data_IF_955367496988
#
_entry.id   IF_955367496988
#
_cell.length_a   1.000
_cell.length_b   1.000
_cell.length_c   1.000
_cell.angle_alpha   90.00
_cell.angle_beta   90.00
_cell.angle_gamma   90.00
#
_symmetry.space_group_name_H-M   'P 1'
#
loop_
_entity.id
_entity.type
_entity.pdbx_description
1 polymer ?
#
# COMPACT_ATOMS: atom_id res chain seq x y z
N UNK A 1 5.27 -17.58 24.27
CA UNK A 1 4.85 -16.73 23.13
C UNK A 1 5.23 -15.82 22.74
N UNK A 2 5.50 -15.09 21.31
CA UNK A 2 6.03 -13.80 20.50
C UNK A 2 5.02 -13.64 20.71
N UNK A 3 5.04 -12.18 20.37
CA UNK A 3 4.00 -11.38 19.75
C UNK A 3 4.96 -10.28 19.13
N UNK A 4 4.65 -10.60 17.51
CA UNK A 4 4.92 -9.34 16.70
C UNK A 4 4.28 -8.61 16.32
N UNK A 5 4.00 -7.28 16.59
CA UNK A 5 3.48 -6.30 16.15
C UNK A 5 3.99 -5.39 15.10
N UNK A 6 3.17 -5.13 13.87
CA UNK A 6 3.78 -4.32 12.75
C UNK A 6 2.80 -2.98 12.75
N UNK A 7 3.67 -1.87 13.38
CA UNK A 7 2.66 -0.38 13.31
C UNK A 7 3.40 -0.02 12.44
N UNK A 8 2.25 1.87 11.96
CA UNK A 8 2.02 2.49 11.11
C UNK A 8 2.66 1.92 9.82
N UNK A 9 1.67 0.47 9.35
CA UNK A 9 2.31 -0.17 8.17
C UNK A 9 1.49 0.64 6.80
N UNK A 10 2.61 1.23 6.07
CA UNK A 10 2.28 1.56 4.63
C UNK A 10 1.49 0.68 3.60
N UNK A 11 0.14 0.05 4.26
CA UNK A 11 -0.85 -0.47 3.77
C UNK A 11 -2.59 -0.03 4.09
N UNK A 12 -2.43 0.77 3.00
CA UNK A 12 -4.26 1.15 2.94
C UNK A 12 -4.95 1.47 1.25
N UNK A 13 -5.93 1.43 1.05
CA UNK A 13 -6.54 1.74 0.29
C UNK A 13 -6.23 3.01 -0.43
N UNK A 14 -6.46 3.10 -2.18
CA UNK A 14 -6.44 4.28 -2.74
C UNK A 14 -7.48 5.26 -1.64
N UNK A 15 -6.64 6.67 -1.34
CA UNK A 15 -7.70 7.73 -1.27
C UNK A 15 -7.84 8.94 -2.14
N UNK A 16 -9.66 9.08 -1.92
CA UNK A 16 -10.51 9.77 -2.06
C UNK A 16 -10.44 10.82 -3.54
N UNK A 17 -8.87 11.66 -2.50
CA UNK A 17 -8.20 12.71 -2.89
C UNK A 17 -7.59 12.68 -4.04
N UNK A 18 -7.19 11.59 -4.62
CA UNK A 18 -6.27 10.70 -5.24
C UNK A 18 -6.60 10.08 -6.65
N UNK A 19 -8.16 10.03 -6.13
CA UNK A 19 -8.81 8.52 -7.64
C UNK A 19 -8.99 9.10 -8.61
N UNK A 20 -8.85 10.92 -8.95
CA UNK A 20 -9.34 11.09 -10.20
C UNK A 20 -7.73 11.15 -11.41
N UNK A 21 -6.49 11.13 -10.13
CA UNK A 21 -5.22 10.94 -11.00
C UNK A 21 -5.53 10.26 -12.30
N UNK A 22 -4.31 10.07 -12.99
CA UNK A 22 -4.03 9.29 -14.52
C UNK A 22 -3.81 8.10 -14.37
N UNK A 23 -2.69 7.83 -12.98
CA UNK A 23 -2.09 6.72 -12.82
C UNK A 23 -2.70 5.62 -11.96
N UNK A 24 -3.81 6.41 -11.09
CA UNK A 24 -4.58 5.75 -10.24
C UNK A 24 -5.63 4.94 -11.20
N UNK A 25 -6.14 5.67 -11.93
CA UNK A 25 -7.08 5.58 -12.81
C UNK A 25 -6.65 4.17 -14.20
N UNK A 26 -5.78 4.59 -13.99
CA UNK A 26 -4.39 3.39 -15.21
C UNK A 26 -4.59 1.91 -14.38
N UNK A 27 -4.11 2.40 -13.37
CA UNK A 27 -3.92 0.95 -12.03
C UNK A 27 -5.16 0.18 -11.71
N UNK A 28 -6.35 0.67 -11.92
CA UNK A 28 -7.86 0.65 -11.28
C UNK A 28 -8.33 -0.35 -12.45
N UNK A 29 -7.85 0.22 -13.84
CA UNK A 29 -8.35 -0.19 -14.80
C UNK A 29 -7.19 -1.57 -14.90
N UNK A 30 -6.16 -1.60 -14.73
CA UNK A 30 -5.15 -3.11 -15.20
C UNK A 30 -5.65 -4.12 -13.48
N UNK A 31 -6.67 -3.86 -12.64
CA UNK A 31 -6.87 -4.44 -11.64
C UNK A 31 -8.45 -5.06 -11.68
N UNK A 32 -9.25 -4.37 -12.86
CA UNK A 32 -10.54 -4.27 -12.91
C UNK A 32 -11.38 -3.89 -11.81
N UNK A 33 -11.18 -3.50 -10.52
CA UNK A 33 -11.75 -2.88 -9.96
C UNK A 33 -12.00 -1.02 -9.41
N UNK A 34 -12.53 -0.78 -8.77
CA UNK A 34 -12.85 0.68 -8.59
C UNK A 34 -11.12 1.48 -8.09
N UNK A 35 -10.79 2.17 -7.72
CA UNK A 35 -9.78 2.92 -7.89
C UNK A 35 -9.84 3.15 -6.05
N UNK A 36 -10.73 3.07 -5.31
CA UNK A 36 -11.00 3.32 -4.11
C UNK A 36 -10.75 1.57 -3.65
N UNK A 37 -11.18 0.66 -3.72
CA UNK A 37 -10.51 -0.81 -3.95
C UNK A 37 -9.32 -0.95 -4.25
N UNK A 38 -8.69 -0.09 -4.61
CA UNK A 38 -7.35 -1.10 -4.87
C UNK A 38 -6.03 -0.39 -3.96
N UNK A 39 -5.03 -0.89 -4.02
CA UNK A 39 -4.01 -0.27 -2.96
C UNK A 39 -3.26 0.69 -2.95
N UNK A 40 -3.28 1.64 -2.42
CA UNK A 40 -2.14 2.43 -2.90
C UNK A 40 -0.82 2.22 -2.48
N UNK A 41 0.20 2.40 -3.87
CA UNK A 41 1.64 1.96 -4.50
C UNK A 41 2.22 2.91 -4.93
N UNK A 42 3.20 3.34 -4.14
CA UNK A 42 4.03 4.44 -4.42
C UNK A 42 4.57 4.22 -5.62
N UNK A 43 4.97 3.10 -6.06
CA UNK A 43 5.56 2.75 -7.48
C UNK A 43 4.43 2.51 -8.38
N UNK A 44 3.61 2.82 -8.33
CA UNK A 44 2.24 3.13 -9.42
C UNK A 44 1.59 4.70 -9.37
N UNK A 45 1.77 5.10 -7.97
CA UNK A 45 0.75 6.11 -7.89
C UNK A 45 2.22 7.66 -7.49
N UNK A 46 3.59 7.36 -7.65
CA UNK A 46 4.25 8.10 -6.89
C UNK A 46 3.84 10.17 -6.95
N UNK A 47 3.48 10.06 -8.47
CA UNK A 47 3.06 11.51 -8.81
C UNK A 47 1.88 11.64 -8.39
N UNK A 48 0.78 11.05 -8.20
CA UNK A 48 -0.22 10.77 -7.56
C UNK A 48 -0.54 11.63 -5.88
N UNK A 49 1.11 11.11 -5.47
CA UNK A 49 1.01 11.06 -3.98
C UNK A 49 1.42 12.38 -3.33
N UNK A 50 2.24 12.77 -4.71
CA UNK A 50 2.63 13.89 -3.49
C UNK A 50 2.59 15.49 -3.05
N UNK A 51 1.13 15.33 -3.12
CA UNK A 51 0.24 15.90 -2.65
C UNK A 51 -0.84 15.57 -1.44
N UNK A 52 -0.51 14.49 -0.76
CA UNK A 52 -0.77 13.36 0.13
C UNK A 52 0.03 13.50 1.68
N UNK A 53 -0.72 14.38 2.69
CA UNK A 53 -0.03 14.12 3.71
C UNK A 53 0.82 13.11 4.42
N UNK A 54 1.85 13.12 5.15
CA UNK A 54 2.95 11.72 5.34
C UNK A 54 3.20 11.11 4.12
N UNK A 55 3.18 11.48 3.18
CA UNK A 55 3.13 10.84 1.82
C UNK A 55 4.67 9.68 2.04
N UNK A 56 5.92 10.41 2.59
CA UNK A 56 6.93 9.37 2.72
C UNK A 56 6.87 8.15 3.14
N UNK A 57 5.80 8.14 4.58
CA UNK A 57 4.90 7.00 5.27
C UNK A 57 4.11 5.80 4.39
N UNK A 58 3.57 6.14 3.35
CA UNK A 58 2.62 5.66 2.41
C UNK A 58 2.71 4.49 0.91
N UNK A 59 2.23 3.72 0.59
CA UNK A 59 2.03 3.20 -0.11
C UNK A 59 3.41 2.03 -0.89
N UNK A 60 3.93 1.67 0.52
CA UNK A 60 4.40 0.66 0.75
C UNK A 60 4.24 -0.83 1.12
N UNK A 61 3.13 -1.28 0.32
CA UNK A 61 2.59 -2.56 1.34
C UNK A 61 3.59 -3.82 0.68
N UNK A 62 4.84 -3.99 0.17
CA UNK A 62 5.72 -4.78 -0.27
C UNK A 62 6.73 -4.64 1.29
N UNK A 63 6.92 -4.15 1.78
CA UNK A 63 7.59 -4.03 3.39
C UNK A 63 6.58 -4.54 4.15
N UNK A 64 5.32 -4.46 4.66
CA UNK A 64 4.57 -5.20 5.27
C UNK A 64 4.77 -6.87 4.69
N UNK A 65 4.37 -6.94 3.49
CA UNK A 65 4.65 -8.26 2.77
C UNK A 65 5.76 -8.69 3.13
N UNK A 66 6.97 -8.32 2.84
CA UNK A 66 7.97 -9.26 3.17
C UNK A 66 8.38 -9.43 4.49
N UNK A 67 7.90 -8.42 5.18
CA UNK A 67 8.19 -8.53 6.88
C UNK A 67 7.18 -10.33 7.40
N UNK A 68 5.99 -10.09 6.39
CA UNK A 68 5.01 -10.87 6.79
C UNK A 68 5.41 -12.41 6.72
N UNK A 69 6.10 -12.90 5.24
CA UNK A 69 6.79 -13.49 4.65
C UNK A 69 8.29 -14.55 5.57
N UNK A 70 8.26 -13.08 6.38
CA UNK A 70 9.36 -14.06 6.63
C UNK A 70 9.25 -14.19 8.26
N UNK A 71 8.46 -13.45 9.14
CA UNK A 71 7.83 -13.81 10.22
C UNK A 71 7.03 -15.51 10.43
N UNK A 72 6.36 -15.43 9.43
CA UNK A 72 5.53 -16.62 9.50
C UNK A 72 6.35 -17.80 8.97
N UNK A 73 7.05 -17.52 8.05
CA UNK A 73 8.28 -18.45 7.41
C UNK A 73 9.11 -18.85 8.62
N UNK A 74 9.14 -18.42 9.52
CA UNK A 74 10.36 -18.83 10.46
C UNK A 74 9.84 -20.19 11.29
N UNK A 75 10.88 -21.08 11.54
CA UNK A 75 10.58 -21.93 13.06
C UNK A 75 9.89 -21.92 13.98
N UNK A 76 10.19 -20.56 14.17
CA UNK A 76 9.26 -20.09 15.93
C UNK A 76 7.76 -19.61 15.64
N UNK A 77 7.55 -19.43 14.26
CA UNK A 77 5.68 -19.18 14.41
C UNK A 77 5.17 -20.47 14.47
#
# INVERSE_FOLDING_TARGET
MLNLIFTETALELVPQEILQHPSVKRNAKRRKRPGEETLLDRSLHHYAMDRLPNAEKRGRPDILHVCLLLALGSPLN
#
